data_IF_885799048949
#
_entry.id   IF_885799048949
#
_cell.length_a   1.000
_cell.length_b   1.000
_cell.length_c   1.000
_cell.angle_alpha   90.00
_cell.angle_beta   90.00
_cell.angle_gamma   90.00
#
_symmetry.space_group_name_H-M   'P 1'
#
loop_
_entity.id
_entity.type
_entity.pdbx_description
1 polymer ?
#
# COMPACT_ATOMS: atom_id res chain seq x y z
N UNK A 1 -6.01 -10.84 -6.00
CA UNK A 1 -4.86 -10.09 -6.63
C UNK A 1 -5.51 -9.53 -7.47
N UNK A 2 -6.63 -9.63 -8.13
CA UNK A 2 -7.80 -8.73 -9.25
C UNK A 2 -8.00 -7.57 -8.49
N UNK A 3 -8.78 -7.46 -7.22
CA UNK A 3 -9.00 -6.31 -6.63
C UNK A 3 -7.91 -5.24 -6.16
N UNK A 4 -6.55 -5.94 -6.11
CA UNK A 4 -5.45 -4.99 -6.16
C UNK A 4 -5.18 -4.37 -7.43
N UNK A 5 -5.27 -4.74 -8.66
CA UNK A 5 -4.76 -4.45 -9.72
C UNK A 5 -5.41 -3.11 -10.17
N UNK A 6 -7.34 -3.73 -10.09
CA UNK A 6 -7.94 -2.68 -9.91
C UNK A 6 -7.91 -1.14 -9.27
N UNK A 7 -7.54 -1.37 -8.15
CA UNK A 7 -6.92 -0.22 -7.29
C UNK A 7 -5.84 0.41 -7.82
N UNK A 8 -4.69 -0.66 -7.98
CA UNK A 8 -3.49 0.37 -8.95
C UNK A 8 -3.97 0.92 -10.26
N UNK A 9 -4.84 0.67 -10.97
CA UNK A 9 -5.25 1.04 -12.28
C UNK A 9 -6.16 2.18 -11.89
N UNK A 10 -6.63 2.22 -10.89
CA UNK A 10 -7.72 3.53 -10.60
C UNK A 10 -6.57 4.59 -10.40
N UNK A 11 -5.81 4.39 -9.19
CA UNK A 11 -4.39 5.01 -8.57
C UNK A 11 -3.43 5.82 -9.99
N UNK A 12 -3.25 5.04 -11.12
CA UNK A 12 -2.75 5.33 -12.23
C UNK A 12 -3.91 6.59 -13.11
N UNK A 13 -4.69 6.23 -13.09
CA UNK A 13 -5.57 7.07 -13.80
C UNK A 13 -6.51 8.05 -13.11
N UNK A 14 -6.18 7.94 -11.85
CA UNK A 14 -6.29 9.69 -11.13
C UNK A 14 -5.60 10.39 -10.36
N UNK A 15 -4.00 9.69 -11.04
CA UNK A 15 -2.91 10.67 -10.48
C UNK A 15 -3.02 11.73 -11.47
N UNK A 16 -3.52 11.42 -12.78
CA UNK A 16 -3.41 12.89 -13.97
C UNK A 16 -4.93 13.42 -13.52
N UNK A 17 -5.51 12.95 -13.12
CA UNK A 17 -6.64 14.16 -12.29
C UNK A 17 -6.27 14.93 -11.04
N UNK A 18 -5.53 14.64 -10.04
CA UNK A 18 -5.43 14.75 -8.57
C UNK A 18 -4.17 15.84 -9.58
N UNK A 19 -2.63 15.68 -10.55
CA UNK A 19 -1.76 16.40 -10.98
C UNK A 19 -2.70 17.40 -11.70
N UNK A 20 -3.67 16.97 -12.76
CA UNK A 20 -4.26 18.41 -13.10
C UNK A 20 -5.41 19.30 -12.39
N UNK A 21 -5.68 19.02 -10.94
CA UNK A 21 -6.08 19.54 -10.54
C UNK A 21 -5.55 20.51 -9.50
N UNK A 22 -4.05 19.69 -9.14
CA UNK A 22 -3.22 20.12 -8.18
C UNK A 22 -2.21 21.76 -9.42
N UNK A 23 -1.89 21.49 -10.56
CA UNK A 23 -1.38 22.10 -11.44
C UNK A 23 -2.18 23.39 -11.99
N UNK A 24 -3.46 23.03 -12.00
CA UNK A 24 -4.30 24.48 -12.33
C UNK A 24 -4.41 25.36 -10.82
N UNK A 25 -4.36 24.97 -9.88
CA UNK A 25 -3.90 25.93 -8.46
C UNK A 25 -3.12 26.69 -8.35
N UNK A 26 -1.41 26.35 -8.99
CA UNK A 26 -0.18 26.74 -9.30
C UNK A 26 -0.23 28.27 -9.54
N UNK A 27 -1.26 28.39 -11.08
CA UNK A 27 -0.98 29.32 -11.96
C UNK A 27 -2.20 30.49 -11.40
N UNK A 28 -3.07 29.76 -10.48
CA UNK A 28 -4.25 30.35 -9.92
C UNK A 28 -4.77 30.60 -8.29
N UNK A 29 -3.96 31.19 -7.36
CA UNK A 29 -3.64 31.38 -5.99
C UNK A 29 -5.31 31.62 -5.96
N UNK A 30 -5.81 30.53 -5.35
CA UNK A 30 -7.54 31.10 -4.91
C UNK A 30 -8.86 31.08 -6.17
N UNK A 31 -8.93 30.29 -7.05
CA UNK A 31 -9.77 30.12 -8.31
C UNK A 31 -10.52 28.32 -8.49
N UNK A 32 -11.51 28.50 -7.59
CA UNK A 32 -12.79 28.18 -7.76
C UNK A 32 -12.43 26.16 -8.60
N UNK A 33 -12.05 25.62 -7.75
CA UNK A 33 -12.47 23.98 -7.40
C UNK A 33 -13.28 23.87 -6.28
N UNK A 34 -14.63 22.91 -6.30
CA UNK A 34 -15.16 22.82 -4.66
C UNK A 34 -14.07 21.72 -4.20
N UNK A 35 -14.17 21.93 -3.06
CA UNK A 35 -13.85 20.78 -1.68
C UNK A 35 -14.14 19.95 -1.92
N UNK A 36 -15.45 19.77 -1.58
CA UNK A 36 -16.98 18.78 -2.30
C UNK A 36 -15.77 17.00 -3.33
N UNK A 37 -15.51 18.07 -4.25
CA UNK A 37 -14.88 17.05 -5.24
C UNK A 37 -13.63 16.13 -4.81
N UNK A 38 -13.01 17.07 -4.46
CA UNK A 38 -12.03 16.79 -3.70
C UNK A 38 -11.72 15.29 -2.74
N UNK A 39 -12.98 15.92 -1.44
CA UNK A 39 -13.34 14.88 -1.09
C UNK A 39 -14.26 13.56 -1.06
N UNK A 40 -15.19 13.52 -2.12
CA UNK A 40 -15.38 12.89 -3.10
C UNK A 40 -14.89 11.86 -3.66
N UNK A 41 -13.33 12.05 -4.39
CA UNK A 41 -12.15 11.34 -4.69
C UNK A 41 -11.73 10.73 -3.66
N UNK A 42 -11.61 10.89 -2.97
CA UNK A 42 -10.61 10.85 -1.65
C UNK A 42 -11.12 9.64 -0.68
N UNK A 43 -12.52 10.13 -0.62
CA UNK A 43 -13.48 8.68 -0.10
C UNK A 43 -14.05 7.84 -1.22
N UNK A 44 -13.87 7.73 -2.13
CA UNK A 44 -13.22 6.89 -3.35
C UNK A 44 -12.59 5.92 -3.29
N UNK A 45 -11.11 6.40 -3.51
CA UNK A 45 -10.11 6.01 -3.45
C UNK A 45 -9.84 5.34 -1.91
N UNK A 46 -10.45 5.97 -0.92
CA UNK A 46 -10.49 5.16 0.48
C UNK A 46 -11.04 3.61 0.44
N UNK A 47 -12.47 3.79 -0.15
CA UNK A 47 -13.49 2.74 -0.11
C UNK A 47 -12.45 1.43 -1.24
N UNK A 48 -12.10 1.71 -2.32
CA UNK A 48 -11.36 0.70 -3.09
C UNK A 48 -10.47 0.19 -2.78
N UNK A 49 -9.42 1.01 -1.88
CA UNK A 49 -7.98 0.50 -0.99
C UNK A 49 -8.86 -0.81 -0.05
N UNK A 50 -9.93 -0.05 0.71
CA UNK A 50 -10.62 -0.78 1.57
C UNK A 50 -11.05 -2.45 1.24
N UNK A 51 -11.49 -2.43 -0.10
CA UNK A 51 -12.57 -3.45 -0.13
C UNK A 51 -11.43 -3.95 -1.16
N UNK A 52 -9.95 -3.47 -1.39
CA UNK A 52 -8.79 -4.43 -2.47
C UNK A 52 -8.27 -5.13 -1.14
N UNK A 53 -8.52 -4.98 0.04
CA UNK A 53 -7.75 -5.40 0.82
C UNK A 53 -6.09 -4.80 1.19
N UNK A 54 -6.05 -3.03 0.53
CA UNK A 54 -4.80 -2.49 0.58
C UNK A 54 -4.75 -1.68 2.07
N UNK A 55 -3.84 -1.86 2.64
CA UNK A 55 -3.09 -0.65 3.74
C UNK A 55 -2.57 0.56 3.58
N UNK A 56 -1.82 0.39 2.24
CA UNK A 56 -1.27 1.21 1.83
C UNK A 56 -0.10 0.94 1.03
N UNK A 57 0.09 1.90 0.29
CA UNK A 57 1.08 2.15 -0.60
C UNK A 57 2.67 2.86 -0.85
N UNK A 58 3.44 2.29 -0.97
CA UNK A 58 5.09 3.00 -0.99
C UNK A 58 5.53 2.75 -2.36
N UNK A 59 6.37 3.88 -2.37
CA UNK A 59 7.34 3.96 -3.58
C UNK A 59 8.74 4.19 -3.35
N UNK A 60 9.66 3.12 -3.38
CA UNK A 60 10.66 2.90 -3.34
C UNK A 60 11.69 2.39 -4.13
N UNK A 61 13.14 3.14 -4.39
CA UNK A 61 13.75 2.22 -5.29
C UNK A 61 12.90 1.93 -6.99
N UNK A 62 11.86 2.68 -7.37
CA UNK A 62 11.42 2.45 -8.64
C UNK A 62 10.25 1.29 -8.21
N UNK A 63 9.97 0.94 -6.99
CA UNK A 63 9.30 -0.20 -7.19
C UNK A 63 7.73 -0.14 -6.29
N UNK A 64 7.24 -0.31 -6.51
CA UNK A 64 5.88 0.27 -5.62
C UNK A 64 5.49 -1.35 -4.84
N UNK A 65 5.20 -0.98 -3.91
CA UNK A 65 5.02 -1.61 -2.53
C UNK A 65 3.61 -1.26 -2.15
N UNK A 66 2.34 -2.64 -2.60
CA UNK A 66 1.25 -2.80 -1.69
C UNK A 66 2.00 -3.43 0.17
N UNK A 67 1.04 -2.51 0.67
CA UNK A 67 1.12 -3.36 1.90
C UNK A 67 -0.15 -3.48 2.06
N UNK A 68 -0.31 -4.74 2.42
CA UNK A 68 -1.75 -5.59 3.14
C UNK A 68 -1.68 -6.31 4.69
N UNK A 69 -2.46 -6.54 5.02
CA UNK A 69 -2.16 -7.39 6.36
C UNK A 69 -1.75 -8.62 6.28
N UNK A 70 -1.23 -9.36 7.12
CA UNK A 70 -0.58 -10.23 7.04
C UNK A 70 -1.26 -11.83 6.65
N UNK A 71 -2.59 -11.86 6.93
CA UNK A 71 -4.10 -12.77 6.57
C UNK A 71 -4.04 -13.17 5.04
N UNK A 72 -4.25 -11.42 4.84
CA UNK A 72 -4.31 -11.31 3.00
C UNK A 72 -2.81 -11.74 2.80
N UNK A 73 -1.68 -11.20 2.39
CA UNK A 73 -0.43 -11.70 2.52
C UNK A 73 -0.45 -13.14 2.01
N UNK A 74 -0.58 -13.97 3.44
CA UNK A 74 -0.12 -15.89 3.58
C UNK A 74 -1.58 -16.19 1.80
N UNK A 75 -2.47 -15.77 2.19
CA UNK A 75 -3.83 -16.27 0.81
C UNK A 75 -3.17 -15.89 -0.48
N UNK A 76 -2.65 -14.67 -0.62
CA UNK A 76 -2.14 -14.06 -1.85
C UNK A 76 -0.89 -14.45 -2.13
N UNK A 77 0.55 -15.26 -1.45
CA UNK A 77 1.60 -15.92 -1.64
C UNK A 77 1.35 -17.28 -1.38
N UNK A 78 0.22 -17.61 -1.83
CA UNK A 78 -0.01 -19.46 -1.06
C UNK A 78 0.99 -19.98 -2.65
N UNK A 79 2.01 -20.41 -3.04
CA UNK A 79 2.65 -21.35 -3.66
C UNK A 79 3.60 -20.64 -4.36
N UNK A 80 3.78 -19.37 -4.05
CA UNK A 80 5.09 -18.25 -4.28
C UNK A 80 6.42 -19.39 -2.94
N UNK A 81 7.10 -19.40 -3.69
CA UNK A 81 8.22 -19.48 -3.17
C UNK A 81 9.57 -18.94 -2.79
N UNK A 82 9.46 -17.40 -3.56
CA UNK A 82 10.56 -16.58 -2.99
C UNK A 82 9.76 -15.60 -2.05
N UNK A 83 9.81 -15.82 -1.13
CA UNK A 83 9.20 -14.66 -0.05
C UNK A 83 10.55 -14.41 0.90
N UNK A 84 10.32 -12.97 1.03
CA UNK A 84 11.98 -12.61 1.39
C UNK A 84 11.46 -11.83 2.59
N UNK A 85 12.11 -11.62 3.84
CA UNK A 85 12.12 -11.69 5.00
C UNK A 85 13.36 -10.39 5.77
N UNK A 86 12.59 -9.43 5.97
CA UNK A 86 13.64 -8.14 6.61
C UNK A 86 13.24 -7.91 7.49
N UNK A 87 14.23 -7.60 8.70
CA UNK A 87 13.94 -7.38 10.06
C UNK A 87 13.65 -5.78 9.68
N UNK A 88 12.77 -5.39 10.73
CA UNK A 88 12.81 -3.78 10.96
C UNK A 88 13.92 -3.03 11.33
N UNK A 89 14.18 -2.05 10.42
CA UNK A 89 15.25 -1.21 10.81
C UNK A 89 15.22 -0.19 11.67
N UNK A 90 13.72 -0.25 12.28
CA UNK A 90 13.39 1.08 13.57
C UNK A 90 13.79 -0.09 14.55
N UNK A 91 13.99 0.65 15.87
CA UNK A 91 14.40 -0.26 16.71
C UNK A 91 13.73 -0.77 17.59
N UNK A 92 12.11 -1.12 17.07
CA UNK A 92 11.27 -2.07 17.44
C UNK A 92 11.46 -3.32 16.87
N UNK A 93 12.11 -4.55 18.02
CA UNK A 93 12.93 -5.16 17.44
C UNK A 93 11.72 -6.64 17.32
N UNK A 94 10.11 -6.49 17.23
CA UNK A 94 9.27 -7.35 17.44
C UNK A 94 8.48 -7.27 16.27
N UNK A 95 9.14 -6.92 15.09
CA UNK A 95 8.42 -6.84 13.51
C UNK A 95 9.09 -7.03 12.70
N UNK A 96 8.74 -8.30 11.26
CA UNK A 96 9.27 -8.62 10.29
C UNK A 96 8.51 -8.43 9.17
N UNK A 97 9.30 -7.65 8.24
CA UNK A 97 8.65 -7.37 6.87
C UNK A 97 8.67 -8.28 6.35
N UNK A 98 7.72 -8.78 5.62
CA UNK A 98 7.91 -9.92 4.60
C UNK A 98 7.37 -9.39 3.29
N UNK A 99 8.04 -9.91 1.95
CA UNK A 99 8.25 -9.05 1.12
C UNK A 99 8.00 -10.51 -0.37
N UNK A 100 6.89 -10.14 -1.16
CA UNK A 100 7.00 -10.99 -2.47
C UNK A 100 6.27 -10.66 -3.83
N UNK A 101 6.77 -11.22 -5.05
CA UNK A 101 6.44 -10.71 -5.71
C UNK A 101 5.21 -11.74 -6.39
N UNK A 102 4.33 -10.73 -6.80
CA UNK A 102 3.19 -11.75 -7.43
C UNK A 102 2.56 -11.11 -8.48
N UNK A 103 2.19 -12.19 -9.40
CA UNK A 103 1.99 -11.57 -10.68
C UNK A 103 2.55 -10.04 -10.84
N UNK A 104 4.07 -9.71 -11.18
CA UNK A 104 4.43 -8.20 -11.04
C UNK A 104 3.93 -7.21 -10.16
N UNK A 105 3.17 -7.57 -8.82
CA UNK A 105 3.02 -6.81 -8.07
C UNK A 105 3.98 -7.24 -6.61
N UNK A 106 4.73 -6.17 -6.51
CA UNK A 106 5.47 -6.17 -4.86
C UNK A 106 4.35 -5.75 -3.38
N UNK A 107 4.24 -7.24 -2.94
CA UNK A 107 3.33 -7.24 -1.63
C UNK A 107 4.18 -7.05 -0.41
N UNK A 108 3.87 -6.55 0.62
CA UNK A 108 4.36 -5.95 1.69
C UNK A 108 3.48 -6.53 3.17
N UNK A 109 3.75 -6.80 3.75
CA UNK A 109 2.97 -7.54 4.98
C UNK A 109 4.30 -7.52 6.20
N UNK A 110 3.51 -6.67 7.48
CA UNK A 110 4.25 -6.62 8.83
C UNK A 110 3.61 -7.82 9.91
N UNK A 111 4.51 -8.73 10.22
CA UNK A 111 4.33 -9.46 11.14
C UNK A 111 5.14 -9.38 12.17
N UNK A 112 4.52 -9.27 13.84
CA UNK A 112 4.95 -9.56 15.08
C UNK A 112 5.44 -10.58 15.22
N UNK A 113 6.76 -10.56 15.38
CA UNK A 113 7.19 -11.78 16.19
C UNK A 113 6.78 -12.03 17.80
N UNK A 114 6.24 -13.17 17.97
CA UNK A 114 6.33 -12.76 19.32
C UNK A 114 7.28 -13.65 20.06
N UNK A 115 8.18 -13.09 21.25
CA UNK A 115 9.08 -13.65 21.92
C UNK A 115 8.56 -14.80 22.86
N UNK A 116 8.25 -16.16 22.14
CA UNK A 116 8.61 -17.30 23.08
C UNK A 116 9.51 -17.75 23.42
N UNK A 117 9.97 -17.58 24.48
CA UNK A 117 11.34 -18.25 24.74
C UNK A 117 12.53 -17.47 24.93
N UNK A 118 12.91 -16.71 25.80
CA UNK A 118 14.48 -16.91 26.31
C UNK A 118 14.03 -16.24 27.78
N UNK A 119 13.05 -16.96 28.92
CA UNK A 119 13.33 -17.24 30.34
C UNK A 119 13.11 -18.49 29.88
N UNK A 120 14.29 -19.70 29.50
CA UNK A 120 14.67 -20.80 29.97
C UNK A 120 16.61 -20.77 29.79
N UNK A 121 16.57 -20.16 31.10
CA UNK A 121 17.64 -20.45 31.72
C UNK A 121 17.94 -19.57 33.39
#
# INVERSE_FOLDING_TARGET
MEKIKAFLAYQETTKYKLHRLANANLDICYSNYEMKDLISMLKEKHAMAKNAGVLGIDFYDGICNVQVSYDDFQRLTKGVQDIRMELSQFPEPENEHLYAEVEGIHLVAVRSIEKEKMQAQ
#
